data_IF_648726130763
#
_entry.id   IF_648726130763
#
_cell.length_a   1.000
_cell.length_b   1.000
_cell.length_c   1.000
_cell.angle_alpha   90.00
_cell.angle_beta   90.00
_cell.angle_gamma   90.00
#
_symmetry.space_group_name_H-M   'P 1'
#
loop_
_entity.id
_entity.type
_entity.pdbx_description
1 polymer ?
#
# COMPACT_ATOMS: atom_id res chain seq x y z
N UNK A 1 8.16 -20.45 -13.81
CA UNK A 1 8.57 -19.11 -12.88
C UNK A 1 10.20 -20.00 -12.38
N UNK A 2 11.37 -19.42 -12.43
CA UNK A 2 12.33 -20.00 -12.31
C UNK A 2 12.58 -21.31 -11.62
N UNK A 3 12.30 -22.06 -13.02
CA UNK A 3 12.52 -23.50 -13.34
C UNK A 3 11.17 -24.41 -12.24
N UNK A 4 10.60 -24.11 -12.10
CA UNK A 4 9.44 -24.33 -11.53
C UNK A 4 8.01 -24.50 -12.26
N UNK A 5 7.44 -25.27 -11.96
CA UNK A 5 6.00 -25.53 -12.99
C UNK A 5 4.63 -25.06 -11.85
N UNK A 6 4.06 -24.25 -11.91
CA UNK A 6 2.90 -24.07 -11.37
C UNK A 6 1.67 -23.83 -12.12
N UNK A 7 0.23 -24.34 -11.19
CA UNK A 7 -1.05 -24.95 -12.07
C UNK A 7 -1.25 -23.33 -12.35
N UNK A 8 -1.22 -22.63 -10.89
CA UNK A 8 -1.90 -21.34 -10.97
C UNK A 8 -1.07 -20.08 -10.70
N UNK A 9 -0.58 -18.96 -10.90
CA UNK A 9 -0.13 -17.88 -11.01
C UNK A 9 -0.87 -16.81 -10.52
N UNK A 10 -0.56 -15.89 -9.00
CA UNK A 10 -1.13 -15.00 -9.07
C UNK A 10 -0.36 -13.66 -8.86
N UNK A 11 -0.46 -12.37 -9.58
CA UNK A 11 0.44 -11.52 -9.70
C UNK A 11 0.26 -10.53 -8.61
N UNK A 12 0.39 -10.26 -7.83
CA UNK A 12 0.26 -9.34 -6.56
C UNK A 12 1.30 -8.44 -6.44
N UNK A 13 1.73 -7.70 -7.47
CA UNK A 13 2.71 -6.92 -7.87
C UNK A 13 2.81 -5.76 -7.22
N UNK A 14 1.87 -4.84 -7.18
CA UNK A 14 1.61 -3.81 -6.33
C UNK A 14 2.19 -2.74 -7.60
N UNK A 15 2.74 -1.85 -7.82
CA UNK A 15 3.35 -0.64 -9.04
C UNK A 15 3.61 -1.55 -9.96
N UNK A 16 4.71 -2.75 -9.28
CA UNK A 16 5.50 -3.28 -10.51
C UNK A 16 4.25 -3.89 -11.81
N UNK A 17 2.94 -4.09 -11.60
CA UNK A 17 2.19 -4.72 -12.73
C UNK A 17 2.12 -3.90 -13.80
N UNK A 18 1.88 -2.69 -13.86
CA UNK A 18 2.56 -1.32 -14.95
C UNK A 18 3.19 -2.27 -15.57
N UNK A 19 4.35 -3.26 -15.48
CA UNK A 19 5.30 -3.74 -16.47
C UNK A 19 4.89 -4.90 -16.76
N UNK A 20 4.10 -5.68 -16.26
CA UNK A 20 3.45 -6.72 -16.27
C UNK A 20 3.38 -7.16 -17.47
N UNK A 21 3.37 -8.53 -18.72
CA UNK A 21 3.50 -8.52 -19.83
C UNK A 21 1.37 -9.14 -20.08
N UNK A 22 1.30 -9.51 -19.14
CA UNK A 22 -0.10 -9.93 -18.74
C UNK A 22 -0.72 -9.15 -18.35
N UNK A 23 -0.76 -7.84 -17.49
CA UNK A 23 -1.75 -7.38 -16.69
C UNK A 23 -1.58 -5.70 -16.60
N UNK A 24 -0.63 -5.44 -17.65
CA UNK A 24 0.17 -4.10 -17.83
C UNK A 24 -1.09 -3.00 -18.00
N UNK A 25 -2.38 -3.19 -18.30
CA UNK A 25 -3.38 -2.61 -18.69
C UNK A 25 -4.27 -2.06 -17.75
N UNK A 26 -3.94 -2.58 -16.41
CA UNK A 26 -4.56 -1.85 -15.33
C UNK A 26 -4.01 -0.83 -14.77
N UNK A 27 -5.26 -0.02 -14.42
CA UNK A 27 -5.09 1.33 -14.25
C UNK A 27 -4.44 1.62 -12.97
N UNK A 28 -3.18 1.32 -12.42
CA UNK A 28 -2.65 1.59 -11.41
C UNK A 28 -2.06 2.90 -11.06
N UNK A 29 -2.60 3.81 -10.25
CA UNK A 29 -2.00 5.23 -10.14
C UNK A 29 -1.06 4.99 -8.76
N UNK A 30 0.28 5.15 -9.19
CA UNK A 30 1.21 5.36 -8.22
C UNK A 30 0.83 6.51 -6.59
N UNK A 31 1.18 6.15 -5.58
CA UNK A 31 1.28 7.26 -4.84
C UNK A 31 1.86 6.87 -3.54
N UNK A 32 3.31 7.64 -3.55
CA UNK A 32 4.43 7.81 -2.97
C UNK A 32 3.78 8.09 -1.65
N UNK A 33 4.63 7.71 -0.74
CA UNK A 33 4.65 8.15 0.86
C UNK A 33 5.45 8.17 1.70
N UNK A 34 5.93 8.77 2.50
CA UNK A 34 6.85 8.66 3.36
C UNK A 34 6.37 8.59 4.28
N UNK A 35 7.58 8.03 5.51
CA UNK A 35 7.05 8.05 7.31
C UNK A 35 8.29 8.13 8.35
N UNK A 36 8.51 8.47 8.98
CA UNK A 36 9.48 8.87 10.10
C UNK A 36 9.19 7.85 11.34
N UNK A 37 10.27 7.43 11.67
CA UNK A 37 10.53 6.22 12.79
C UNK A 37 11.24 7.65 13.41
N UNK A 38 10.79 7.55 14.75
CA UNK A 38 11.03 8.64 15.46
C UNK A 38 11.30 8.01 16.86
N UNK A 39 12.23 9.00 18.10
CA UNK A 39 12.31 8.40 19.31
C UNK A 39 12.23 9.61 20.30
N UNK A 40 11.11 9.74 21.08
CA UNK A 40 11.49 10.85 22.01
C UNK A 40 12.20 11.02 23.47
N UNK A 41 12.89 12.02 23.61
CA UNK A 41 13.60 12.01 25.45
C UNK A 41 13.01 12.02 26.21
N UNK A 42 11.73 12.39 26.43
CA UNK A 42 11.18 12.79 27.71
C UNK A 42 9.69 12.34 27.55
N UNK A 43 9.09 11.28 26.80
CA UNK A 43 7.88 11.22 26.32
C UNK A 43 7.18 9.72 26.20
N UNK A 44 6.14 8.89 26.96
CA UNK A 44 6.14 7.79 26.30
C UNK A 44 4.33 8.49 25.87
N UNK A 45 4.08 7.61 24.51
CA UNK A 45 2.90 7.55 24.07
C UNK A 45 2.87 6.17 24.37
N UNK A 46 1.30 6.03 24.63
CA UNK A 46 0.75 4.75 24.92
C UNK A 46 -0.54 4.15 23.51
N UNK A 47 -1.20 5.41 22.90
CA UNK A 47 -1.93 5.33 22.36
C UNK A 47 -2.07 5.71 21.09
N UNK A 48 -2.19 5.69 20.36
CA UNK A 48 -2.44 6.26 18.49
C UNK A 48 -3.27 7.55 18.63
N UNK A 49 -2.37 8.38 18.22
CA UNK A 49 -2.72 9.79 17.62
C UNK A 49 -3.21 9.97 16.37
N UNK A 50 -3.96 10.51 15.80
CA UNK A 50 -4.67 10.63 14.70
C UNK A 50 -5.02 12.59 14.70
N UNK A 51 -3.67 12.79 13.87
CA UNK A 51 -4.14 14.70 13.52
C UNK A 51 -4.27 14.68 12.27
N UNK A 52 -2.86 15.33 11.71
CA UNK A 52 -2.71 15.00 10.33
C UNK A 52 -2.21 13.75 9.57
N UNK A 53 -1.62 13.36 10.46
CA UNK A 53 -0.64 11.75 9.88
C UNK A 53 -1.09 10.67 11.46
N UNK A 54 -0.60 9.52 11.12
CA UNK A 54 -0.55 9.01 12.16
C UNK A 54 0.49 8.94 13.21
N UNK A 55 0.40 8.95 14.33
CA UNK A 55 1.42 8.78 15.38
C UNK A 55 1.27 7.39 16.39
N UNK A 56 2.26 6.44 16.52
CA UNK A 56 1.80 5.31 17.36
C UNK A 56 3.57 4.28 17.46
N UNK A 57 3.09 3.89 19.13
CA UNK A 57 4.14 3.33 19.21
C UNK A 57 4.60 2.19 18.51
N UNK A 58 5.75 1.89 17.79
CA UNK A 58 6.31 0.58 17.63
C UNK A 58 6.66 -0.29 18.61
N UNK A 59 7.81 0.16 19.46
CA UNK A 59 8.01 -0.51 21.00
C UNK A 59 8.08 0.75 21.96
N UNK A 60 8.88 0.54 23.10
CA UNK A 60 8.52 1.68 24.19
C UNK A 60 9.30 2.30 23.81
N UNK A 61 10.36 3.06 23.33
CA UNK A 61 11.17 4.03 22.75
C UNK A 61 10.83 4.16 21.31
N UNK A 62 10.70 3.40 20.22
CA UNK A 62 10.32 4.18 19.18
C UNK A 62 8.69 4.10 18.74
N UNK A 63 8.49 4.90 17.89
CA UNK A 63 6.89 5.59 17.34
C UNK A 63 7.30 5.80 15.43
N UNK A 64 6.59 5.51 15.18
CA UNK A 64 5.57 5.56 13.55
C UNK A 64 5.03 7.04 13.43
N UNK A 65 5.32 7.69 12.68
CA UNK A 65 5.24 8.65 12.26
C UNK A 65 4.60 8.74 10.41
N UNK A 66 3.27 9.06 10.23
CA UNK A 66 3.16 9.05 8.48
C UNK A 66 2.26 8.69 8.46
N UNK A 67 1.37 8.65 7.08
CA UNK A 67 2.62 8.68 5.87
C UNK A 67 2.11 9.98 5.20
N UNK A 68 2.96 10.42 4.33
CA UNK A 68 2.29 11.80 3.54
C UNK A 68 1.76 10.82 2.19
N UNK A 69 1.11 11.83 1.22
CA UNK A 69 0.41 11.26 -0.31
C UNK A 69 0.96 11.94 -0.96
N UNK A 70 1.83 11.52 -2.31
CA UNK A 70 2.06 12.57 -3.05
C UNK A 70 1.83 11.18 -4.62
N UNK A 71 0.79 11.73 -5.37
CA UNK A 71 0.59 10.81 -6.80
C UNK A 71 1.52 11.89 -8.04
N UNK A 72 2.36 12.78 -7.91
CA UNK A 72 2.73 13.10 -8.73
C UNK A 72 3.86 12.80 -8.64
N UNK A 73 4.71 12.59 -7.76
CA UNK A 73 6.00 11.67 -7.63
C UNK A 73 6.01 10.56 -7.97
N UNK A 74 7.03 10.05 -8.85
CA UNK A 74 7.34 8.22 -8.71
C UNK A 74 8.55 8.85 -8.35
N UNK A 75 9.54 9.65 -8.51
CA UNK A 75 11.04 9.31 -7.89
C UNK A 75 11.66 8.11 -6.84
N UNK A 76 12.77 7.29 -7.48
CA UNK A 76 12.73 6.80 -6.93
C UNK A 76 13.57 7.27 -5.16
N UNK A 77 13.87 7.20 -3.93
CA UNK A 77 14.60 8.14 -2.86
C UNK A 77 13.61 8.43 -1.98
N UNK A 78 14.20 8.99 -0.99
CA UNK A 78 13.36 9.74 0.15
C UNK A 78 13.63 11.34 -0.67
N UNK A 79 12.23 12.11 0.06
CA UNK A 79 12.24 13.02 -0.98
C UNK A 79 12.02 14.09 0.70
N UNK A 80 13.21 15.48 0.80
CA UNK A 80 13.32 15.62 1.18
C UNK A 80 11.82 16.87 1.75
N UNK A 81 11.16 17.33 1.10
CA UNK A 81 10.19 18.25 1.13
C UNK A 81 8.79 17.38 1.78
N UNK A 82 8.87 16.07 1.48
CA UNK A 82 8.04 14.94 2.17
C UNK A 82 8.46 15.08 3.85
N UNK A 83 9.54 14.64 4.07
CA UNK A 83 10.32 15.32 5.63
C UNK A 83 10.12 16.20 6.15
N UNK A 84 10.40 17.43 5.53
CA UNK A 84 10.19 18.96 6.26
C UNK A 84 8.77 18.74 6.43
N UNK A 85 7.68 18.31 5.86
CA UNK A 85 5.88 18.45 6.05
C UNK A 85 5.96 17.40 7.07
N UNK A 86 6.35 16.46 7.52
CA UNK A 86 6.25 15.47 8.62
C UNK A 86 6.89 15.83 9.75
N UNK A 87 8.12 16.73 9.64
CA UNK A 87 8.37 17.48 11.01
C UNK A 87 7.84 18.43 11.46
N UNK A 88 7.66 19.02 10.23
CA UNK A 88 6.94 20.11 10.95
C UNK A 88 5.41 19.45 11.97
N UNK A 89 4.34 18.73 10.86
CA UNK A 89 3.36 18.22 11.04
C UNK A 89 3.47 17.18 13.15
N UNK A 90 4.83 16.68 12.99
CA UNK A 90 5.31 16.52 14.75
C UNK A 90 5.08 17.36 15.45
N UNK A 91 5.61 18.49 15.53
CA UNK A 91 5.92 20.06 15.92
C UNK A 91 4.29 20.58 16.35
N UNK A 92 3.61 20.01 15.63
CA UNK A 92 2.24 20.50 15.80
C UNK A 92 1.21 19.49 16.84
N UNK A 93 1.98 18.01 17.03
CA UNK A 93 1.37 17.16 18.04
C UNK A 93 2.37 17.38 19.45
N UNK A 94 3.14 17.88 19.42
CA UNK A 94 3.92 17.99 20.56
C UNK A 94 5.15 18.95 20.73
N UNK A 95 5.80 19.17 21.54
CA UNK A 95 6.44 20.33 22.11
C UNK A 95 7.91 19.21 22.41
N UNK A 96 7.53 18.34 22.81
CA UNK A 96 9.06 17.62 23.21
C UNK A 96 10.00 17.16 21.93
N UNK A 97 10.84 17.32 22.86
CA UNK A 97 12.31 16.61 21.92
C UNK A 97 12.06 15.30 21.11
N UNK A 98 12.16 15.05 19.95
CA UNK A 98 12.68 13.91 19.26
C UNK A 98 13.17 14.11 18.49
N UNK A 99 14.33 12.84 18.37
CA UNK A 99 14.97 12.37 17.18
C UNK A 99 14.40 11.16 16.49
N UNK A 100 15.00 11.96 14.97
CA UNK A 100 14.31 11.42 13.93
C UNK A 100 15.46 9.98 13.97
N UNK A 101 15.11 8.72 13.84
CA UNK A 101 15.64 7.40 13.65
C UNK A 101 16.09 6.48 12.01
N UNK A 102 14.91 6.63 11.53
CA UNK A 102 14.91 6.32 10.06
C UNK A 102 14.13 7.30 8.87
N UNK A 103 13.88 7.03 8.06
CA UNK A 103 13.07 7.83 6.86
C UNK A 103 12.58 6.86 5.91
N UNK A 104 11.76 6.16 5.79
CA UNK A 104 11.07 5.45 4.73
C UNK A 104 10.08 6.01 3.78
N UNK A 105 10.37 5.63 2.37
CA UNK A 105 9.17 5.80 1.98
C UNK A 105 8.88 4.33 0.45
N UNK A 106 7.66 4.51 0.24
CA UNK A 106 7.19 3.42 -0.62
C UNK A 106 6.22 4.17 -1.44
N UNK A 107 5.93 3.15 -2.08
CA UNK A 107 4.77 3.43 -3.48
C UNK A 107 3.64 2.53 -3.12
N UNK A 108 2.11 3.27 -2.89
CA UNK A 108 1.05 2.36 -2.54
C UNK A 108 0.53 2.24 -4.35
N UNK A 109 -0.33 1.33 -4.40
CA UNK A 109 -0.62 1.08 -5.75
C UNK A 109 -2.20 1.92 -5.76
N UNK A 110 -2.35 2.30 -6.11
CA UNK A 110 -3.73 2.67 -5.80
C UNK A 110 -4.83 2.71 -7.23
N UNK A 111 -5.90 3.15 -6.96
CA UNK A 111 -7.00 3.19 -8.39
C UNK A 111 -7.89 4.06 -8.00
N UNK A 112 -8.14 4.92 -9.50
CA UNK A 112 -9.06 5.57 -9.07
C UNK A 112 -10.61 5.99 -8.56
N UNK A 113 -11.07 4.51 -8.21
CA UNK A 113 -12.38 4.03 -7.25
C UNK A 113 -12.10 3.67 -6.26
N UNK A 114 -10.58 3.51 -5.79
CA UNK A 114 -10.21 3.33 -4.49
C UNK A 114 -10.48 1.36 -4.23
N UNK A 115 -11.02 1.36 -5.29
CA UNK A 115 -11.20 -0.39 -4.73
C UNK A 115 -10.38 -1.06 -5.59
N UNK A 116 -10.18 -2.70 -4.64
CA UNK A 116 -8.99 -3.68 -5.30
C UNK A 116 -9.32 -3.60 -6.51
N UNK A 117 -8.40 -4.64 -7.46
CA UNK A 117 -8.65 -4.97 -8.50
C UNK A 117 -8.04 -6.94 -8.76
N UNK A 118 -9.52 -7.52 -8.83
CA UNK A 118 -9.06 -8.96 -8.71
C UNK A 118 -10.00 -9.69 -10.15
N UNK A 119 -9.48 -10.48 -10.59
CA UNK A 119 -9.89 -11.19 -11.94
C UNK A 119 -8.75 -11.87 -12.43
N UNK A 120 -8.97 -12.82 -13.45
CA UNK A 120 -8.26 -13.34 -14.31
C UNK A 120 -8.18 -12.98 -15.55
N UNK A 121 -6.99 -13.34 -15.92
CA UNK A 121 -6.59 -12.87 -17.14
C UNK A 121 -7.32 -13.86 -18.60
N UNK A 122 -7.93 -12.99 -19.59
CA UNK A 122 -8.86 -13.22 -20.39
C UNK A 122 -8.07 -14.49 -21.18
N UNK A 123 -6.70 -14.56 -21.72
CA UNK A 123 -6.78 -15.55 -22.53
C UNK A 123 -6.29 -16.81 -22.00
N UNK A 124 -5.30 -16.52 -20.74
CA UNK A 124 -4.36 -17.86 -19.87
C UNK A 124 -5.20 -18.22 -18.49
N UNK A 125 -5.87 -19.13 -18.63
CA UNK A 125 -7.14 -19.71 -17.41
C UNK A 125 -6.37 -19.68 -16.37
N UNK A 126 -5.18 -19.78 -15.82
CA UNK A 126 -4.27 -20.21 -14.67
C UNK A 126 -3.74 -18.88 -14.35
N UNK A 127 -3.77 -17.58 -15.03
CA UNK A 127 -2.82 -16.32 -14.42
C UNK A 127 -4.11 -15.49 -13.91
N UNK A 128 -3.84 -15.15 -12.93
CA UNK A 128 -4.48 -13.76 -12.00
C UNK A 128 -4.12 -12.68 -11.35
N UNK A 129 -5.04 -12.06 -11.07
CA UNK A 129 -4.48 -10.76 -10.26
C UNK A 129 -4.87 -10.39 -9.18
N UNK A 130 -4.30 -9.96 -8.13
CA UNK A 130 -4.69 -9.12 -7.11
C UNK A 130 -3.76 -8.20 -6.91
N UNK A 131 -4.74 -6.65 -7.01
CA UNK A 131 -3.87 -5.27 -6.95
C UNK A 131 -4.68 -4.49 -6.58
N UNK A 132 -4.24 -3.08 -6.64
CA UNK A 132 -5.45 -1.97 -6.75
C UNK A 132 -5.00 -1.86 -5.19
N UNK A 133 -4.94 -2.20 -3.95
CA UNK A 133 -5.19 -2.02 -2.65
C UNK A 133 -4.71 -1.20 -1.94
N UNK A 134 -3.97 0.39 -2.41
CA UNK A 134 -3.80 1.54 -2.10
C UNK A 134 -3.10 1.41 -0.55
N UNK A 135 -3.59 2.48 0.24
CA UNK A 135 -3.58 2.70 1.18
C UNK A 135 -4.29 1.46 2.53
N UNK A 136 -4.91 1.06 1.94
CA UNK A 136 -6.08 -0.07 2.84
C UNK A 136 -5.58 -1.34 2.67
N UNK A 137 -4.19 -2.13 2.21
CA UNK A 137 -4.40 -2.86 1.79
C UNK A 137 -3.90 -4.11 3.21
N UNK A 138 -4.15 -3.43 4.73
CA UNK A 138 -3.68 -4.45 5.65
C UNK A 138 -5.21 -4.58 5.82
N UNK A 139 -6.17 -3.60 6.14
CA UNK A 139 -7.58 -4.02 5.92
C UNK A 139 -8.17 -4.35 5.64
N UNK A 140 -8.15 -4.74 4.41
CA UNK A 140 -8.85 -5.12 3.57
C UNK A 140 -8.61 -6.63 2.19
N UNK A 141 -7.00 -6.51 2.60
CA UNK A 141 -6.08 -7.85 2.18
C UNK A 141 -6.80 -9.12 2.12
N UNK A 142 -6.76 -9.44 3.58
CA UNK A 142 -7.57 -10.62 3.96
C UNK A 142 -9.36 -11.22 3.42
N UNK A 143 -9.80 -10.30 3.61
CA UNK A 143 -11.40 -10.22 2.78
C UNK A 143 -10.95 -10.88 1.72
N UNK A 144 -10.26 -9.70 0.61
CA UNK A 144 -10.24 -9.96 -0.58
C UNK A 144 -9.40 -11.07 -0.96
N UNK A 145 -8.07 -11.05 -0.28
CA UNK A 145 -7.46 -12.61 -1.10
C UNK A 145 -8.47 -13.65 -0.50
N UNK A 146 -9.40 -13.86 0.26
CA UNK A 146 -10.56 -15.43 0.37
C UNK A 146 -11.89 -14.85 -1.13
N UNK A 147 -11.95 -13.42 -1.28
CA UNK A 147 -12.66 -13.57 -2.54
C UNK A 147 -12.33 -13.78 -3.51
N UNK A 148 -10.97 -13.34 -3.63
CA UNK A 148 -9.98 -14.12 -5.19
C UNK A 148 -9.95 -15.92 -4.48
N UNK A 149 -10.01 -16.43 -4.18
CA UNK A 149 -9.55 -17.84 -3.26
C UNK A 149 -11.11 -18.45 -3.90
N UNK A 150 -11.97 -18.39 -3.18
CA UNK A 150 -13.16 -18.62 -3.54
C UNK A 150 -13.43 -18.95 -4.85
N UNK A 151 -13.33 -17.51 -6.05
CA UNK A 151 -13.17 -17.62 -7.56
C UNK A 151 -12.29 -18.21 -8.05
N UNK A 152 -11.15 -18.69 -8.31
CA UNK A 152 -10.17 -19.53 -8.02
C UNK A 152 -10.43 -21.04 -8.00
N UNK A 153 -10.86 -21.45 -6.86
CA UNK A 153 -11.12 -22.90 -6.67
C UNK A 153 -12.75 -23.52 -6.37
N UNK A 154 -13.82 -22.52 -6.05
CA UNK A 154 -14.98 -23.11 -5.63
C UNK A 154 -15.60 -22.12 -7.46
N UNK A 155 -15.30 -21.19 -8.07
CA UNK A 155 -15.97 -20.84 -9.03
C UNK A 155 -16.75 -19.70 -8.90
N UNK A 156 -16.57 -19.04 -7.17
CA UNK A 156 -17.99 -18.11 -6.91
C UNK A 156 -17.42 -16.65 -7.60
N UNK A 157 -18.20 -16.04 -7.79
CA UNK A 157 -18.39 -14.53 -9.02
C UNK A 157 -17.56 -13.60 -7.97
N UNK A 158 -16.56 -13.01 -8.95
CA UNK A 158 -16.08 -11.67 -8.08
C UNK A 158 -17.14 -10.95 -7.73
N UNK A 159 -17.13 -10.23 -6.89
CA UNK A 159 -18.02 -8.86 -7.02
C UNK A 159 -17.72 -7.85 -8.13
N UNK A 160 -18.78 -7.25 -8.48
CA UNK A 160 -18.46 -6.23 -9.37
C UNK A 160 -17.85 -5.30 -9.78
N UNK A 161 -17.99 -4.73 -8.24
CA UNK A 161 -17.05 -3.76 -7.86
C UNK A 161 -15.47 -3.62 -7.51
N UNK A 162 -15.03 -4.96 -7.84
CA UNK A 162 -13.68 -5.27 -7.53
C UNK A 162 -12.84 -5.76 -8.94
N UNK A 163 -14.14 -6.52 -9.86
CA UNK A 163 -13.54 -7.05 -11.27
C UNK A 163 -12.82 -6.45 -11.93
N UNK A 164 -11.46 -6.83 -12.46
CA UNK A 164 -10.55 -6.14 -13.32
C UNK A 164 -11.05 -5.96 -14.21
N UNK A 165 -12.22 -6.57 -14.81
CA UNK A 165 -13.28 -5.66 -16.01
C UNK A 165 -13.82 -4.38 -15.85
N UNK A 166 -14.22 -4.19 -14.82
CA UNK A 166 -14.76 -2.71 -14.66
C UNK A 166 -13.97 -1.43 -15.43
N UNK A 167 -12.76 -1.46 -15.94
CA UNK A 167 -12.13 -0.78 -16.21
C UNK A 167 -11.90 -1.16 -18.22
N UNK A 168 -12.87 -1.98 -19.09
CA UNK A 168 -13.01 -1.81 -20.36
C UNK A 168 -14.69 -2.11 -20.58
#
# INVERSE_FOLDING_TARGET
>A
YKDIRFEKIIFAEGINVRQNPYFSEIPIVVNKGHHLSIKFDDYQLKNTIKKKHFLFPLDEVNYYYGGTYDRENESVGVDDRAVEQLNNAVREITDSSYKVTNIEYGYRPTVADRRPILGKHLVHNNLFVFNGLGARGLLNGAFYSEVLYRFIEDGIEIPDEVKKERFH
#
